data_IF_512854387384
#
_entry.id   IF_512854387384
#
_cell.length_a   1.000
_cell.length_b   1.000
_cell.length_c   1.000
_cell.angle_alpha   90.00
_cell.angle_beta   90.00
_cell.angle_gamma   90.00
#
_symmetry.space_group_name_H-M   'P 1'
#
loop_
_entity.id
_entity.type
_entity.pdbx_description
1 polymer ?
#
# COMPACT_ATOMS: atom_id res chain seq x y z
N UNK A 1 30.85 -32.52 31.50
CA UNK A 1 30.37 -32.09 29.84
C UNK A 1 28.66 -32.37 29.37
N UNK A 2 28.04 -32.65 29.97
CA UNK A 2 26.27 -32.91 29.43
C UNK A 2 25.68 -31.50 29.50
N UNK A 3 25.74 -30.86 30.49
CA UNK A 3 24.80 -29.68 30.93
C UNK A 3 25.46 -28.60 30.11
N UNK A 4 26.37 -28.69 29.42
CA UNK A 4 26.88 -27.27 28.46
C UNK A 4 25.72 -27.62 26.53
N UNK A 5 25.76 -28.89 26.87
CA UNK A 5 25.21 -29.26 25.15
C UNK A 5 23.61 -29.19 25.83
N UNK A 6 23.14 -29.26 26.73
CA UNK A 6 21.47 -29.06 27.00
C UNK A 6 21.54 -27.50 26.55
N UNK A 7 21.90 -26.38 27.65
CA UNK A 7 21.91 -25.05 26.83
C UNK A 7 21.76 -24.76 25.51
N UNK A 8 22.77 -24.96 25.04
CA UNK A 8 23.09 -24.60 23.72
C UNK A 8 21.61 -25.52 22.43
N UNK A 9 21.48 -26.54 22.81
CA UNK A 9 19.99 -26.88 22.30
C UNK A 9 18.96 -26.26 22.49
N UNK A 10 18.69 -26.06 23.54
CA UNK A 10 17.57 -24.84 24.39
C UNK A 10 17.81 -23.42 23.55
N UNK A 11 19.01 -22.80 23.19
CA UNK A 11 19.32 -21.62 22.81
C UNK A 11 19.12 -21.97 21.27
N UNK A 12 19.81 -22.62 20.50
CA UNK A 12 19.02 -22.74 19.23
C UNK A 12 17.63 -23.14 19.07
N UNK A 13 16.80 -23.69 19.74
CA UNK A 13 15.12 -23.85 19.91
C UNK A 13 14.75 -22.48 19.88
N UNK A 14 14.77 -21.53 20.80
CA UNK A 14 15.11 -20.40 21.25
C UNK A 14 15.09 -19.23 20.26
N UNK A 15 16.05 -19.00 19.26
CA UNK A 15 16.62 -18.80 18.08
C UNK A 15 15.62 -19.11 16.75
N UNK A 16 14.94 -20.21 16.82
CA UNK A 16 13.95 -20.58 15.80
C UNK A 16 12.89 -19.65 16.38
N UNK A 17 12.58 -19.28 17.30
CA UNK A 17 11.09 -18.73 17.70
C UNK A 17 11.11 -17.06 17.49
N UNK A 18 12.36 -16.83 17.35
CA UNK A 18 12.95 -15.28 17.43
C UNK A 18 12.54 -15.07 15.61
N UNK A 19 12.44 -15.87 14.59
CA UNK A 19 12.03 -15.34 13.45
C UNK A 19 10.24 -15.27 12.97
N UNK A 20 10.20 -14.40 13.77
CA UNK A 20 8.45 -13.93 13.36
C UNK A 20 9.22 -12.82 11.89
N UNK A 21 8.86 -13.66 10.88
CA UNK A 21 8.79 -12.79 9.87
C UNK A 21 7.59 -12.15 9.81
N UNK A 22 7.75 -10.69 9.32
CA UNK A 22 6.47 -10.07 9.74
C UNK A 22 5.70 -10.10 7.95
N UNK A 23 4.48 -10.60 8.85
CA UNK A 23 3.66 -11.13 7.68
C UNK A 23 3.22 -10.10 6.70
N UNK A 24 3.38 -9.81 5.38
CA UNK A 24 2.63 -8.88 4.95
C UNK A 24 1.83 -8.98 4.50
N UNK A 25 0.32 -7.86 4.98
CA UNK A 25 -0.70 -7.72 5.32
C UNK A 25 -1.38 -7.52 3.49
N UNK A 26 -2.15 -8.49 2.92
CA UNK A 26 -2.57 -8.25 1.78
C UNK A 26 -3.94 -7.92 1.73
N UNK A 27 -4.39 -7.13 1.06
CA UNK A 27 -5.93 -6.61 0.70
C UNK A 27 -6.38 -6.56 -0.43
N UNK A 28 -7.23 -7.31 -0.68
CA UNK A 28 -8.01 -7.41 -2.26
C UNK A 28 -9.40 -6.96 -2.35
N UNK A 29 -10.16 -6.87 -2.99
CA UNK A 29 -10.98 -6.67 -3.61
C UNK A 29 -11.64 -7.40 -4.87
N UNK A 30 -12.66 -7.87 -4.64
CA UNK A 30 -13.30 -8.15 -6.44
C UNK A 30 -13.33 -7.12 -7.46
N UNK A 31 -13.01 -5.42 -6.59
CA UNK A 31 -13.24 -5.12 -8.06
C UNK A 31 -12.32 -5.23 -9.26
N UNK A 32 -12.85 -5.10 -10.66
CA UNK A 32 -12.25 -5.06 -11.51
C UNK A 32 -11.25 -6.37 -11.59
N UNK A 33 -12.41 -7.50 -11.78
CA UNK A 33 -11.55 -9.36 -12.04
C UNK A 33 -11.29 -8.81 -13.35
N UNK A 34 -10.43 -10.03 -13.71
CA UNK A 34 -9.33 -10.44 -14.59
C UNK A 34 -8.39 -9.37 -15.79
N UNK A 35 -8.74 -8.17 -14.80
CA UNK A 35 -7.70 -6.58 -15.36
C UNK A 35 -5.76 -7.17 -15.30
N UNK A 36 -5.43 -7.05 -16.56
CA UNK A 36 -3.74 -7.11 -16.52
C UNK A 36 -3.28 -5.80 -15.96
N UNK A 37 -2.75 -5.96 -14.80
CA UNK A 37 -2.38 -4.63 -14.29
C UNK A 37 -0.65 -4.28 -14.78
N UNK A 38 -0.75 -3.08 -15.04
CA UNK A 38 0.87 -2.67 -15.81
C UNK A 38 1.80 -2.28 -14.57
N UNK A 39 2.91 -3.01 -14.32
CA UNK A 39 3.96 -2.97 -13.17
C UNK A 39 4.49 -1.76 -13.55
N UNK A 40 4.59 -0.69 -13.24
CA UNK A 40 5.42 0.94 -13.09
C UNK A 40 6.37 1.01 -12.18
N UNK A 41 7.53 1.78 -12.37
CA UNK A 41 8.40 2.47 -11.43
C UNK A 41 7.64 3.44 -10.77
N UNK A 42 7.29 4.35 -9.48
CA UNK A 42 6.35 5.40 -9.21
C UNK A 42 7.04 6.56 -9.93
N UNK A 43 8.69 6.95 -10.49
CA UNK A 43 9.24 7.59 -10.67
C UNK A 43 8.78 7.81 -12.21
N UNK A 44 8.79 6.67 -12.90
CA UNK A 44 8.29 6.51 -14.09
C UNK A 44 7.35 6.88 -14.79
N UNK A 45 6.21 6.48 -13.67
CA UNK A 45 4.93 6.44 -13.54
C UNK A 45 4.12 8.24 -13.67
N UNK A 46 5.28 8.84 -12.63
CA UNK A 46 4.92 10.39 -12.11
C UNK A 46 5.57 11.22 -13.45
N UNK A 47 6.85 10.76 -13.75
CA UNK A 47 7.53 11.42 -15.21
C UNK A 47 6.45 11.43 -16.59
N UNK A 48 5.46 10.18 -16.64
CA UNK A 48 5.03 10.06 -18.02
C UNK A 48 3.66 9.69 -17.39
N UNK A 49 2.47 10.54 -16.86
CA UNK A 49 1.94 9.89 -16.12
C UNK A 49 0.37 10.36 -16.91
N UNK A 50 0.91 11.13 -17.79
CA UNK A 50 0.26 11.06 -19.47
C UNK A 50 -0.27 9.53 -20.24
N UNK A 51 0.55 9.20 -20.27
CA UNK A 51 0.45 7.91 -21.09
C UNK A 51 -0.05 7.00 -20.08
N UNK A 52 -0.67 6.81 -19.12
CA UNK A 52 -1.07 6.06 -18.30
C UNK A 52 -2.40 6.53 -17.82
N UNK A 53 -3.11 7.30 -18.17
CA UNK A 53 -4.51 7.78 -18.17
C UNK A 53 -5.15 6.64 -18.75
N UNK A 54 -6.94 6.49 -17.73
CA UNK A 54 -7.20 5.46 -17.18
C UNK A 54 -6.86 4.23 -17.74
N UNK A 55 -5.38 3.67 -17.34
CA UNK A 55 -5.00 2.24 -17.85
C UNK A 55 -4.35 2.03 -15.80
N UNK A 56 -4.53 0.67 -16.06
CA UNK A 56 -4.71 -0.61 -14.64
C UNK A 56 -3.30 -0.66 -14.33
N UNK A 57 -2.25 0.12 -13.12
CA UNK A 57 -1.47 -0.32 -13.09
C UNK A 57 -1.03 -1.07 -11.61
N UNK A 58 -0.14 -1.34 -11.74
CA UNK A 58 0.77 -1.98 -9.93
C UNK A 58 2.17 -1.13 -9.74
N UNK A 59 1.63 -0.23 -8.67
CA UNK A 59 2.84 1.04 -8.28
C UNK A 59 3.23 0.85 -6.89
N UNK A 60 4.53 0.69 -6.54
CA UNK A 60 4.75 0.55 -4.50
C UNK A 60 4.87 1.96 -4.63
N UNK A 61 4.89 2.86 -3.28
CA UNK A 61 5.49 4.06 -2.88
C UNK A 61 4.87 3.99 -1.41
N UNK A 62 5.40 5.07 -0.89
CA UNK A 62 4.91 5.37 0.70
C UNK A 62 3.77 5.75 0.69
N UNK A 63 2.74 5.56 1.43
CA UNK A 63 1.15 5.92 1.76
C UNK A 63 1.33 6.79 2.92
N UNK A 64 0.80 8.14 2.76
CA UNK A 64 0.55 9.22 3.20
C UNK A 64 -1.06 9.47 3.90
N UNK A 65 -1.36 10.01 4.83
CA UNK A 65 -2.72 10.24 5.21
C UNK A 65 -2.20 11.51 6.11
N UNK A 66 -3.64 12.30 5.95
CA UNK A 66 -3.98 13.69 6.57
C UNK A 66 -5.40 14.22 6.42
N UNK A 67 -5.36 15.32 6.91
CA UNK A 67 -6.73 15.65 7.28
C UNK A 67 -7.54 15.76 5.74
N UNK A 68 -6.87 16.00 4.90
CA UNK A 68 -7.30 15.99 3.22
C UNK A 68 -6.58 15.21 2.41
N UNK A 69 -5.75 14.44 2.77
CA UNK A 69 -4.51 13.93 2.27
C UNK A 69 -4.27 12.35 2.16
N UNK A 70 -4.52 11.53 0.86
CA UNK A 70 -4.47 10.90 0.85
C UNK A 70 -3.78 10.07 -0.72
N UNK A 71 -2.61 10.19 -0.28
CA UNK A 71 -1.60 10.16 -1.19
C UNK A 71 -0.48 9.15 -1.17
N UNK A 72 0.08 8.64 -2.42
CA UNK A 72 1.14 7.92 -2.71
C UNK A 72 1.89 8.73 -3.21
N UNK A 73 3.35 8.56 -2.25
CA UNK A 73 4.14 9.60 -2.43
C UNK A 73 6.13 8.51 -3.02
N UNK A 74 6.63 8.99 -3.28
CA UNK A 74 8.08 7.94 -3.74
C UNK A 74 8.49 8.43 -2.54
N UNK A 75 9.48 7.14 -1.95
CA UNK A 75 9.97 7.02 -1.02
C UNK A 75 11.43 7.76 -0.53
N UNK A 76 12.22 8.34 -1.58
CA UNK A 76 13.43 8.79 -1.48
C UNK A 76 13.45 9.87 -1.48
N UNK A 77 12.47 10.60 -1.59
CA UNK A 77 12.64 12.51 -1.42
C UNK A 77 11.28 13.24 -1.33
N UNK A 78 10.67 13.18 -0.35
CA UNK A 78 9.41 13.92 0.23
C UNK A 78 10.05 15.23 0.55
N UNK A 79 11.15 15.70 -0.02
CA UNK A 79 11.75 16.73 0.50
C UNK A 79 11.37 18.12 -0.07
N UNK A 80 10.05 18.17 -1.00
CA UNK A 80 9.51 19.48 -2.17
C UNK A 80 7.75 19.50 -1.27
N UNK A 81 7.51 18.53 -0.62
CA UNK A 81 6.06 18.89 0.45
C UNK A 81 4.96 18.87 -0.95
N UNK A 82 4.93 18.59 -2.53
CA UNK A 82 4.72 19.08 -3.80
C UNK A 82 3.67 18.10 -4.10
N UNK A 83 2.41 18.29 -3.65
CA UNK A 83 1.05 17.39 -4.48
C UNK A 83 1.26 17.54 -5.81
N UNK A 84 2.10 17.84 -6.56
CA UNK A 84 2.22 17.76 -8.54
C UNK A 84 3.55 16.18 -8.26
N UNK A 85 3.47 15.73 -7.50
CA UNK A 85 4.36 14.28 -7.56
C UNK A 85 4.24 13.20 -6.45
N UNK A 86 2.97 13.53 -6.36
CA UNK A 86 2.08 12.88 -5.50
C UNK A 86 0.81 12.27 -6.25
N UNK A 87 0.39 11.02 -5.95
CA UNK A 87 -0.93 10.55 -6.60
C UNK A 87 -1.89 10.40 -5.42
N UNK A 88 -3.32 11.18 -5.86
CA UNK A 88 -4.04 10.89 -4.71
C UNK A 88 -4.76 9.37 -4.93
N UNK A 89 -4.65 8.86 -3.82
CA UNK A 89 -5.78 7.22 -3.68
C UNK A 89 -6.58 7.63 -3.42
N UNK A 90 -8.11 7.01 -4.27
CA UNK A 90 -9.28 6.97 -4.11
C UNK A 90 -9.87 5.70 -3.44
N UNK A 91 -10.07 5.13 -2.04
CA UNK A 91 -10.37 4.11 -1.75
C UNK A 91 -12.19 4.88 -1.66
N UNK A 92 -12.64 4.00 -2.30
CA UNK A 92 -14.04 4.27 -2.19
C UNK A 92 -14.98 2.80 -2.08
N UNK A 93 -16.54 2.78 -1.22
CA UNK A 93 -17.07 1.88 -0.70
C UNK A 93 -17.15 1.23 -1.95
N UNK A 94 -17.55 1.66 -3.27
CA UNK A 94 -17.84 0.72 -4.36
C UNK A 94 -16.74 -0.41 -4.61
N UNK A 95 -15.40 -0.68 -4.30
CA UNK A 95 -14.45 -1.18 -4.57
C UNK A 95 -13.75 -1.40 -2.86
N UNK A 96 -14.34 -2.48 -2.34
CA UNK A 96 -13.99 -2.10 -0.90
C UNK A 96 -12.64 -3.53 -0.74
N UNK A 97 -11.93 -3.38 0.06
CA UNK A 97 -10.57 -3.88 0.60
C UNK A 97 -10.75 -4.74 1.28
N UNK A 98 -10.48 -5.93 1.58
CA UNK A 98 -10.60 -7.03 2.38
C UNK A 98 -9.06 -7.32 2.84
N UNK A 99 -8.49 -7.52 3.86
CA UNK A 99 -7.29 -8.33 4.21
C UNK A 99 -7.76 -10.20 3.65
N UNK A 100 -6.67 -10.13 2.84
CA UNK A 100 -6.93 -11.57 2.01
C UNK A 100 -7.36 -12.86 3.19
N UNK A 101 -8.85 -13.86 2.64
CA UNK A 101 -9.14 -15.12 3.37
C UNK A 101 -9.70 -14.04 5.21
N UNK A 102 -10.13 -12.79 5.07
CA UNK A 102 -10.59 -12.49 6.32
C UNK A 102 -11.87 -11.35 5.59
N UNK A 103 -12.87 -11.76 6.60
CA UNK A 103 -13.60 -10.56 5.92
C UNK A 103 -13.62 -9.16 6.64
N UNK A 104 -12.31 -8.45 6.87
CA UNK A 104 -11.90 -7.56 7.45
C UNK A 104 -11.61 -6.43 6.53
N UNK A 105 -12.17 -5.36 6.48
CA UNK A 105 -11.38 -4.30 5.79
C UNK A 105 -10.48 -3.08 6.02
N UNK A 106 -9.86 -2.85 5.13
CA UNK A 106 -8.63 -1.91 5.42
C UNK A 106 -8.55 -0.74 6.56
N UNK A 107 -9.56 -0.45 6.62
CA UNK A 107 -9.57 0.35 7.69
C UNK A 107 -10.03 -0.07 8.86
N UNK A 108 -10.89 -1.82 9.27
CA UNK A 108 -11.11 -2.20 10.08
C UNK A 108 -10.22 -2.62 11.05
N UNK A 109 -9.66 -2.23 12.09
CA UNK A 109 -9.16 -3.54 12.94
C UNK A 109 -9.55 -4.39 13.52
N UNK A 110 -8.97 -5.71 13.75
CA UNK A 110 -9.99 -6.73 14.63
C UNK A 110 -10.40 -6.28 16.14
N UNK A 111 -10.03 -5.21 16.94
CA UNK A 111 -10.16 -4.29 17.94
C UNK A 111 -10.97 -3.40 18.15
N UNK A 112 -11.83 -2.92 16.20
CA UNK A 112 -12.75 -1.51 16.12
C UNK A 112 -12.02 -0.50 16.60
N UNK A 113 -10.70 0.07 15.88
CA UNK A 113 -10.16 1.11 15.87
C UNK A 113 -9.42 1.42 14.92
N UNK A 114 -9.29 2.72 14.18
CA UNK A 114 -8.77 2.55 12.94
C UNK A 114 -7.54 2.17 12.30
N UNK A 115 -7.11 1.55 11.14
CA UNK A 115 -5.95 0.71 11.02
C UNK A 115 -5.01 2.02 10.50
N UNK A 116 -4.15 2.13 11.37
CA UNK A 116 -3.03 2.89 11.01
C UNK A 116 -2.22 2.61 10.02
N UNK A 117 -2.51 2.52 8.98
CA UNK A 117 -1.79 2.55 7.22
C UNK A 117 -0.98 4.01 6.94
N UNK A 118 -1.04 4.88 7.40
CA UNK A 118 -0.14 5.79 7.25
C UNK A 118 1.58 6.04 7.23
N UNK A 119 2.12 6.66 6.64
CA UNK A 119 3.20 6.28 6.47
C UNK A 119 4.23 4.91 6.80
N UNK A 120 3.73 3.95 6.26
CA UNK A 120 3.75 2.90 5.63
C UNK A 120 3.89 2.49 4.03
N UNK A 121 5.30 1.92 3.59
CA UNK A 121 5.60 1.21 2.34
C UNK A 121 4.41 0.05 1.57
N UNK A 122 3.72 0.47 0.75
CA UNK A 122 2.62 -0.28 -0.21
C UNK A 122 2.72 -0.35 -1.34
N UNK A 123 2.19 -1.64 -1.82
CA UNK A 123 2.11 -1.71 -3.44
C UNK A 123 0.73 -1.49 -3.88
N UNK A 124 -0.02 -0.70 -4.80
CA UNK A 124 -1.18 -0.61 -5.05
C UNK A 124 -1.50 -1.21 -6.27
N UNK A 125 -2.56 -1.55 -6.81
CA UNK A 125 -3.38 -1.35 -7.51
C UNK A 125 -4.28 -1.05 -8.16
N UNK A 126 -4.46 -0.41 -9.15
CA UNK A 126 -5.81 0.23 -9.63
C UNK A 126 -5.39 1.19 -10.78
N UNK A 127 -6.70 1.77 -11.03
CA UNK A 127 -6.94 2.92 -12.63
C UNK A 127 -6.06 4.22 -12.48
N UNK A 128 -5.28 4.52 -13.20
CA UNK A 128 -5.31 6.20 -13.02
C UNK A 128 -6.18 6.88 -13.84
N UNK A 129 -6.23 8.38 -13.22
CA UNK A 129 -6.65 8.94 -14.12
C UNK A 129 -6.07 10.33 -13.95
N UNK A 130 -5.94 11.03 -14.73
CA UNK A 130 -5.78 12.36 -14.84
C UNK A 130 -6.78 13.70 -14.10
N UNK A 131 -7.99 13.15 -13.84
CA UNK A 131 -8.64 14.22 -13.10
C UNK A 131 -8.13 15.06 -12.04
N UNK A 132 -7.73 16.12 -11.48
CA UNK A 132 -7.41 16.78 -10.66
C UNK A 132 -8.72 16.44 -9.45
N UNK A 133 -7.79 16.01 -8.28
CA UNK A 133 -8.52 15.47 -7.52
C UNK A 133 -8.02 16.31 -6.25
N UNK A 134 -8.43 15.88 -4.70
CA UNK A 134 -8.36 16.44 -3.46
C UNK A 134 -8.19 18.10 -3.24
N UNK A 135 -7.96 18.64 -1.91
CA UNK A 135 -8.20 19.27 -1.42
C UNK A 135 -7.57 20.62 -2.63
N UNK A 136 -8.22 21.55 -3.22
CA UNK A 136 -7.89 22.73 -4.32
C UNK A 136 -7.44 21.84 -5.33
N UNK A 137 -7.55 20.44 -5.90
CA UNK A 137 -7.52 20.65 -7.13
C UNK A 137 -5.37 20.37 -7.22
N UNK A 138 -4.74 19.91 -5.82
CA UNK A 138 -3.65 19.99 -6.07
C UNK A 138 -3.22 18.44 -6.85
N UNK A 139 -3.93 17.29 -6.94
CA UNK A 139 -3.00 16.16 -7.06
C UNK A 139 -2.84 15.88 -8.59
N UNK A 140 -2.03 15.50 -9.54
CA UNK A 140 -2.00 15.90 -10.75
C UNK A 140 -3.11 14.17 -11.65
N UNK A 141 -2.79 13.21 -10.71
CA UNK A 141 -3.27 11.92 -11.29
C UNK A 141 -4.33 11.68 -9.84
N UNK A 142 -4.95 10.91 -9.87
CA UNK A 142 -5.47 9.87 -8.70
C UNK A 142 -6.01 8.30 -9.53
N UNK A 143 -5.09 7.69 -7.97
CA UNK A 143 -5.48 5.72 -8.39
C UNK A 143 -7.23 5.75 -7.81
N UNK A 144 -8.06 5.55 -8.86
CA UNK A 144 -9.31 5.12 -8.76
C UNK A 144 -9.24 3.27 -8.37
N UNK A 145 -10.54 2.78 -8.48
CA UNK A 145 -10.50 1.43 -8.68
C UNK A 145 -9.43 0.53 -7.76
N UNK A 146 -9.13 1.15 -6.68
CA UNK A 146 -8.02 -0.07 -5.96
C UNK A 146 -8.90 -1.28 -5.84
N UNK A 147 -8.11 -2.06 -6.46
CA UNK A 147 -8.47 -3.17 -5.88
C UNK A 147 -7.70 -4.18 -5.21
N UNK A 148 -6.47 -3.98 -5.06
CA UNK A 148 -5.16 -4.70 -4.39
C UNK A 148 -4.44 -3.70 -3.68
N UNK A 149 -4.30 -3.98 -1.92
CA UNK A 149 -3.41 -3.36 -1.76
C UNK A 149 -2.24 -4.19 -0.74
N UNK A 150 -0.78 -4.13 -0.72
CA UNK A 150 0.17 -4.89 0.24
C UNK A 150 0.68 -3.91 1.04
N UNK A 151 0.87 -4.15 2.07
CA UNK A 151 1.72 -3.23 3.25
C UNK A 151 3.34 -4.47 3.10
N UNK A 152 4.33 -3.59 3.45
CA UNK A 152 5.29 -4.16 3.83
C UNK A 152 5.80 -4.29 4.92
#
# INVERSE_FOLDING_TARGET
MAQGRAYLVVLLALSLLACNTHKQKIYTSECAPDIKFKKVNFRNLIDSIKLYDKQYVEVSGRYLEGKHISALVNDSTFSDHGNSRSLWVNFTQECPLYLKGKNTGLFETEDGEYNKINNRQMTIRGRVELQKKGHKETYRATINEVSYLELD
#
